data_IF_301671188994
#
_entry.id   IF_301671188994
#
_cell.length_a   1.000
_cell.length_b   1.000
_cell.length_c   1.000
_cell.angle_alpha   90.00
_cell.angle_beta   90.00
_cell.angle_gamma   90.00
#
_symmetry.space_group_name_H-M   'P 1'
#
loop_
_entity.id
_entity.type
_entity.pdbx_description
1 polymer ?
#
# COMPACT_ATOMS: atom_id res chain seq x y z
N UNK A 1 4.18 42.92 30.04
CA UNK A 1 3.37 43.61 31.22
C UNK A 1 3.18 45.31 31.57
N UNK A 2 2.33 45.80 31.77
CA UNK A 2 2.12 46.97 32.60
C UNK A 2 1.40 47.08 33.91
N UNK A 3 1.53 47.78 34.76
CA UNK A 3 1.10 47.84 36.31
C UNK A 3 -0.12 49.15 35.74
N UNK A 4 -1.09 48.95 36.16
CA UNK A 4 -2.39 49.79 35.73
C UNK A 4 -2.65 50.31 37.02
N UNK A 5 -2.59 51.64 37.34
CA UNK A 5 -3.19 51.85 39.16
C UNK A 5 -4.42 53.32 39.08
N UNK A 6 -5.22 52.65 39.34
CA UNK A 6 -6.82 53.25 39.55
C UNK A 6 -6.81 54.40 40.53
N UNK A 7 -7.20 55.62 39.92
CA UNK A 7 -7.16 56.91 40.69
C UNK A 7 -8.41 57.43 40.81
N UNK A 8 -9.18 58.00 42.21
CA UNK A 8 -10.61 58.23 42.27
C UNK A 8 -10.47 59.66 42.66
N UNK A 9 -11.52 60.53 42.60
CA UNK A 9 -11.92 61.78 42.94
C UNK A 9 -13.36 62.03 43.33
N UNK A 10 -13.69 62.64 44.49
CA UNK A 10 -14.93 62.49 44.73
C UNK A 10 -15.37 64.27 44.83
N UNK A 11 -16.14 64.01 43.91
CA UNK A 11 -17.32 65.74 44.05
C UNK A 11 -18.72 65.71 44.74
N UNK A 12 -18.89 66.56 45.42
CA UNK A 12 -20.26 67.45 45.83
C UNK A 12 -20.58 67.87 44.66
N UNK A 13 -21.74 67.36 44.27
CA UNK A 13 -22.57 67.84 43.33
C UNK A 13 -24.19 68.81 43.95
N UNK A 14 -23.39 69.30 45.17
CA UNK A 14 -25.10 70.12 45.82
C UNK A 14 -25.30 71.64 44.93
N UNK A 15 -24.57 71.89 44.60
CA UNK A 15 -24.55 72.85 43.58
C UNK A 15 -23.89 72.33 42.19
N UNK A 16 -24.81 71.98 40.89
CA UNK A 16 -23.97 71.12 40.14
C UNK A 16 -22.80 72.50 39.00
N UNK A 17 -23.37 73.44 38.95
CA UNK A 17 -22.50 74.10 38.00
C UNK A 17 -21.55 74.20 38.93
N UNK A 18 -21.28 74.35 40.02
CA UNK A 18 -20.01 74.25 40.49
C UNK A 18 -19.48 73.17 41.57
N UNK A 19 -19.09 71.57 40.88
CA UNK A 19 -18.85 70.88 41.72
C UNK A 19 -17.50 71.17 42.92
N UNK A 20 -17.50 70.69 43.72
CA UNK A 20 -16.34 70.85 44.86
C UNK A 20 -16.09 69.15 45.24
N UNK A 21 -14.39 69.48 44.84
CA UNK A 21 -13.82 68.22 45.49
C UNK A 21 -13.57 67.93 46.58
N UNK A 22 -14.26 67.21 47.46
CA UNK A 22 -14.11 66.63 48.30
C UNK A 22 -13.14 66.12 49.50
N UNK A 23 -12.99 64.61 48.10
CA UNK A 23 -11.90 63.74 48.65
C UNK A 23 -11.17 63.38 47.15
N UNK A 24 -9.81 62.62 47.10
CA UNK A 24 -9.26 61.86 46.40
C UNK A 24 -8.80 60.93 46.77
N UNK A 25 -7.81 59.87 45.57
CA UNK A 25 -7.18 58.72 46.22
C UNK A 25 -6.36 58.57 44.61
N UNK A 26 -5.18 59.06 44.97
CA UNK A 26 -4.40 59.06 44.07
C UNK A 26 -2.74 58.77 43.94
N UNK A 27 -2.41 57.77 44.86
CA UNK A 27 -1.16 57.19 45.38
C UNK A 27 -0.54 56.15 43.97
N UNK A 28 0.04 56.41 42.92
CA UNK A 28 1.30 55.86 41.90
C UNK A 28 1.34 54.48 42.94
N UNK A 29 1.48 54.62 44.19
CA UNK A 29 2.49 53.46 44.89
C UNK A 29 1.39 52.60 45.57
N UNK A 30 0.67 52.89 45.36
CA UNK A 30 -0.80 51.91 46.28
C UNK A 30 -0.79 50.59 45.69
N UNK A 31 -0.45 49.27 46.39
CA UNK A 31 -0.81 48.24 45.53
C UNK A 31 -2.10 47.52 45.66
N UNK A 32 -2.86 48.73 46.60
CA UNK A 32 -4.37 48.05 46.84
C UNK A 32 -5.31 48.40 45.43
N UNK A 33 -4.48 49.81 44.65
CA UNK A 33 -5.08 50.25 43.15
C UNK A 33 -4.74 49.72 41.96
N UNK A 34 -3.45 49.01 42.55
CA UNK A 34 -2.43 48.55 41.10
C UNK A 34 -3.04 47.18 40.74
N UNK A 35 -3.28 47.13 39.11
CA UNK A 35 -3.83 46.01 38.66
C UNK A 35 -2.42 45.24 37.66
N UNK A 36 -1.92 44.01 37.48
CA UNK A 36 -0.77 43.89 36.49
C UNK A 36 -1.36 43.43 35.82
N UNK A 37 -1.04 43.85 34.18
CA UNK A 37 -1.28 43.31 33.18
C UNK A 37 -0.01 42.29 32.74
N UNK A 38 -0.36 41.16 32.75
CA UNK A 38 0.09 39.72 32.41
C UNK A 38 0.40 39.56 31.05
N UNK A 39 1.78 39.40 30.20
CA UNK A 39 1.57 38.66 29.23
C UNK A 39 1.25 37.62 28.91
N UNK A 40 0.34 37.60 27.32
CA UNK A 40 -0.51 36.21 27.47
C UNK A 40 0.59 34.97 26.80
N UNK A 41 1.12 34.00 27.49
CA UNK A 41 2.04 32.87 27.29
C UNK A 41 0.69 32.40 25.86
N UNK A 42 1.19 31.84 24.91
CA UNK A 42 0.70 31.03 24.35
C UNK A 42 2.06 29.33 23.60
N UNK A 43 1.28 28.29 24.29
CA UNK A 43 1.97 27.22 23.76
C UNK A 43 1.60 26.26 23.02
N UNK A 44 2.81 26.15 22.55
CA UNK A 44 2.51 24.75 21.18
C UNK A 44 3.33 23.45 21.98
N UNK A 45 2.45 21.98 21.97
CA UNK A 45 2.65 20.76 21.55
C UNK A 45 2.32 20.41 20.83
N UNK A 46 2.95 19.27 20.16
CA UNK A 46 2.90 18.26 18.73
C UNK A 46 2.99 16.76 18.55
N UNK A 47 2.81 16.07 17.57
CA UNK A 47 3.16 14.96 17.86
C UNK A 47 2.46 14.68 16.04
N UNK A 48 3.46 14.32 15.74
CA UNK A 48 3.43 13.92 13.89
C UNK A 48 3.30 12.61 14.20
N UNK A 49 2.55 11.71 12.91
CA UNK A 49 2.28 10.45 12.81
C UNK A 49 2.20 9.99 11.46
N UNK A 50 2.20 9.01 11.31
CA UNK A 50 1.47 8.33 10.01
C UNK A 50 0.11 8.40 9.85
N UNK A 51 -0.81 8.98 9.00
CA UNK A 51 -2.13 9.23 9.22
C UNK A 51 -2.91 8.15 8.91
N UNK A 52 -2.42 6.88 8.26
CA UNK A 52 -3.03 5.34 8.19
C UNK A 52 -3.18 4.62 9.47
N UNK A 53 -1.75 4.60 9.76
CA UNK A 53 -1.83 3.87 10.70
C UNK A 53 -1.81 4.20 12.71
N UNK A 54 -1.33 5.61 12.74
CA UNK A 54 -0.96 6.46 13.68
C UNK A 54 0.08 6.16 14.26
N UNK A 55 1.62 5.35 13.76
CA UNK A 55 2.83 4.83 14.15
C UNK A 55 3.69 6.39 13.52
N UNK A 56 4.73 6.56 13.94
CA UNK A 56 5.91 7.31 13.59
C UNK A 56 6.74 6.66 12.65
N UNK A 57 6.72 4.91 12.08
CA UNK A 57 7.05 4.49 10.71
C UNK A 57 6.19 4.77 9.83
N UNK A 58 6.67 5.30 8.68
CA UNK A 58 5.87 5.40 7.61
C UNK A 58 6.30 4.73 6.43
N UNK A 59 6.08 3.47 6.00
CA UNK A 59 6.67 2.99 4.79
C UNK A 59 6.38 4.03 3.57
N UNK A 60 7.64 4.18 2.69
CA UNK A 60 7.41 4.92 1.64
C UNK A 60 6.56 4.60 0.48
N UNK A 61 6.19 5.44 -0.10
CA UNK A 61 5.06 5.62 -1.26
C UNK A 61 4.67 6.75 -1.36
N UNK A 62 3.86 7.17 -2.91
CA UNK A 62 3.04 8.15 -3.76
C UNK A 62 2.47 9.24 -2.93
N UNK A 63 1.64 8.82 -1.51
CA UNK A 63 0.66 9.77 -1.38
C UNK A 63 0.34 9.27 -0.04
N UNK A 64 1.58 9.62 0.85
CA UNK A 64 1.54 9.48 2.15
C UNK A 64 1.38 10.79 2.87
N UNK A 65 0.39 10.47 4.00
CA UNK A 65 -0.37 11.59 4.46
C UNK A 65 0.58 11.40 5.60
N UNK A 66 1.46 12.78 6.74
CA UNK A 66 1.97 12.73 7.63
C UNK A 66 0.29 13.91 8.64
N UNK A 67 0.24 13.02 9.90
CA UNK A 67 -0.61 13.70 10.45
C UNK A 67 0.16 14.37 12.04
N UNK A 68 -0.53 15.48 11.97
CA UNK A 68 0.07 16.25 13.16
C UNK A 68 -0.89 16.86 13.93
N UNK A 69 -0.85 16.14 15.48
CA UNK A 69 -1.57 16.84 15.95
C UNK A 69 -1.28 17.73 17.03
N UNK A 70 -1.92 18.89 17.03
CA UNK A 70 -1.13 20.00 17.32
C UNK A 70 -2.05 20.55 19.40
N UNK A 71 -1.51 20.44 20.34
CA UNK A 71 -2.03 20.90 21.12
C UNK A 71 -1.65 22.12 21.66
N UNK A 72 -2.79 22.95 21.69
CA UNK A 72 -2.49 24.32 21.86
C UNK A 72 -2.86 25.08 23.32
N UNK A 73 -2.16 25.80 24.08
CA UNK A 73 -2.79 26.20 25.20
C UNK A 73 -2.14 27.71 25.92
N UNK A 74 -3.43 28.74 26.20
CA UNK A 74 -3.18 30.02 26.34
C UNK A 74 -3.96 31.02 25.20
N UNK A 75 -4.55 30.25 24.53
CA UNK A 75 -5.43 30.96 23.66
C UNK A 75 -6.50 31.70 24.11
N UNK A 76 -6.53 33.04 22.97
CA UNK A 76 -7.70 33.99 23.16
C UNK A 76 -9.10 33.59 22.35
N UNK A 77 -10.20 33.45 23.42
CA UNK A 77 -11.47 32.79 23.04
C UNK A 77 -11.61 33.85 22.00
N UNK A 78 -12.02 33.68 21.05
CA UNK A 78 -12.77 34.05 20.06
C UNK A 78 -11.62 34.93 18.80
N UNK A 79 -10.64 34.60 19.04
CA UNK A 79 -9.18 35.28 18.52
C UNK A 79 -9.29 34.23 17.05
N UNK A 80 -8.97 35.09 16.05
CA UNK A 80 -8.99 34.26 14.47
C UNK A 80 -7.54 33.91 14.77
N UNK A 81 -7.20 32.55 14.73
CA UNK A 81 -5.21 32.02 14.08
C UNK A 81 -4.81 31.24 13.44
N UNK A 82 -3.67 31.14 12.83
CA UNK A 82 -3.62 30.67 11.30
C UNK A 82 -2.29 29.62 11.76
N UNK A 83 -2.32 28.31 11.75
CA UNK A 83 -1.16 27.79 12.37
C UNK A 83 -0.35 27.04 10.32
N UNK A 84 0.89 27.43 10.65
CA UNK A 84 1.46 27.12 9.79
C UNK A 84 2.25 26.02 9.58
N UNK A 85 2.50 25.31 8.90
CA UNK A 85 3.30 23.96 9.41
C UNK A 85 4.40 23.25 8.06
N UNK A 86 5.14 22.97 8.17
CA UNK A 86 6.18 22.43 6.89
C UNK A 86 6.95 21.24 7.45
N UNK A 87 7.65 20.44 6.90
CA UNK A 87 8.19 19.60 7.22
C UNK A 87 10.11 19.80 6.42
N UNK A 88 10.50 19.38 7.88
CA UNK A 88 12.43 19.09 7.69
C UNK A 88 12.58 18.14 7.18
N UNK A 89 13.90 17.95 6.91
CA UNK A 89 14.68 16.53 6.43
C UNK A 89 15.65 16.87 7.85
N UNK A 90 15.72 15.73 9.41
CA UNK A 90 16.24 16.42 10.32
C UNK A 90 18.03 16.17 10.01
N UNK A 91 18.39 15.04 9.16
CA UNK A 91 19.86 14.70 8.89
C UNK A 91 20.30 15.91 8.15
N UNK A 92 19.59 16.66 7.63
CA UNK A 92 19.82 18.13 6.54
C UNK A 92 19.90 19.37 7.38
N UNK A 93 18.96 19.13 8.45
CA UNK A 93 18.54 20.12 8.71
C UNK A 93 17.81 21.29 8.13
N UNK A 94 17.44 21.03 7.07
CA UNK A 94 16.54 21.64 6.05
C UNK A 94 15.46 21.57 5.86
N UNK A 95 14.79 22.52 4.86
CA UNK A 95 13.06 21.73 4.85
C UNK A 95 13.21 20.59 3.38
N UNK A 96 12.50 20.19 3.54
CA UNK A 96 11.61 18.90 2.50
C UNK A 96 10.96 19.75 1.21
N UNK A 97 12.25 19.60 0.51
CA UNK A 97 11.64 19.83 -1.08
C UNK A 97 10.70 18.27 -1.53
N UNK A 98 10.17 18.31 -2.32
CA UNK A 98 9.24 17.52 -3.35
C UNK A 98 8.99 17.99 -4.33
N UNK A 99 10.03 17.70 -6.09
CA UNK A 99 9.96 17.73 -6.94
C UNK A 99 9.87 19.17 -7.27
N UNK A 100 10.71 20.00 -5.89
CA UNK A 100 11.17 21.46 -5.60
C UNK A 100 10.57 22.22 -4.67
N UNK A 101 9.38 21.69 -4.71
CA UNK A 101 8.79 22.43 -3.52
C UNK A 101 8.44 22.42 -2.05
N UNK A 102 8.25 22.97 -1.49
CA UNK A 102 8.27 22.78 -0.27
C UNK A 102 7.21 21.92 0.31
N UNK A 103 7.17 21.15 1.24
CA UNK A 103 6.03 20.05 2.17
C UNK A 103 5.80 21.44 3.37
N UNK A 104 4.44 22.03 2.60
CA UNK A 104 3.59 22.48 3.68
C UNK A 104 2.27 22.45 3.82
N UNK A 105 2.03 22.97 4.67
CA UNK A 105 0.23 23.50 4.54
C UNK A 105 -0.17 24.53 5.40
N UNK A 106 -1.46 25.04 5.34
CA UNK A 106 -1.60 25.94 6.90
C UNK A 106 -3.18 25.52 6.66
N UNK A 107 -3.42 25.99 8.73
CA UNK A 107 -4.66 25.36 9.02
C UNK A 107 -5.25 27.38 9.65
N UNK A 108 -6.53 27.68 9.18
CA UNK A 108 -7.23 28.52 9.84
C UNK A 108 -8.19 28.23 10.88
N UNK A 109 -8.24 28.41 11.99
CA UNK A 109 -9.53 28.12 13.11
C UNK A 109 -9.65 29.89 13.83
N UNK A 110 -10.66 29.57 14.76
CA UNK A 110 -10.87 30.47 15.80
C UNK A 110 -11.11 29.74 16.82
N UNK A 111 -10.25 30.50 17.67
CA UNK A 111 -10.17 29.66 19.15
C UNK A 111 -11.70 29.91 19.88
N UNK A 112 -12.24 28.39 20.16
CA UNK A 112 -13.53 28.18 21.02
C UNK A 112 -13.20 28.36 22.65
N UNK A 113 -11.52 27.72 22.89
CA UNK A 113 -11.68 27.55 24.27
C UNK A 113 -10.04 28.34 24.58
N UNK A 114 -9.54 28.66 25.71
CA UNK A 114 -8.39 28.51 25.86
C UNK A 114 -7.30 27.29 25.21
N UNK A 115 -7.68 26.38 25.60
CA UNK A 115 -7.13 25.27 25.22
C UNK A 115 -7.76 24.47 23.85
N UNK A 116 -6.92 23.65 22.95
CA UNK A 116 -7.62 23.43 21.87
C UNK A 116 -6.51 22.48 21.34
N UNK A 117 -7.36 21.00 20.72
CA UNK A 117 -6.27 20.41 19.92
C UNK A 117 -6.78 20.88 18.50
N UNK A 118 -5.63 21.25 17.26
CA UNK A 118 -6.06 20.90 15.69
C UNK A 118 -5.36 19.91 15.22
N UNK A 119 -5.52 19.55 14.14
CA UNK A 119 -4.99 18.76 13.18
C UNK A 119 -4.79 19.47 11.60
N UNK A 120 -3.09 19.24 11.54
CA UNK A 120 -2.29 19.49 10.32
C UNK A 120 -2.58 18.11 9.10
N UNK A 121 -2.20 18.07 7.95
CA UNK A 121 -1.82 16.96 7.65
C UNK A 121 -1.50 17.33 5.99
N UNK A 122 -0.33 16.82 6.12
CA UNK A 122 1.23 16.81 4.70
C UNK A 122 1.23 15.89 3.89
N UNK A 123 0.41 15.86 2.76
CA UNK A 123 0.14 14.87 1.53
C UNK A 123 1.48 14.95 0.97
N UNK A 124 2.45 14.03 0.20
CA UNK A 124 3.52 14.32 -0.54
C UNK A 124 3.65 12.85 -0.57
N UNK A 125 4.80 12.35 -1.57
CA UNK A 125 5.04 11.69 -2.05
C UNK A 125 6.74 10.99 -1.51
N UNK A 126 6.49 10.40 -1.27
CA UNK A 126 8.08 9.64 0.16
C UNK A 126 8.87 8.52 -0.76
N UNK A 127 8.51 8.30 -1.90
CA UNK A 127 8.98 6.81 -2.58
C UNK A 127 10.56 7.14 -2.27
N UNK A 128 11.22 8.07 -2.40
CA UNK A 128 12.74 8.35 -2.76
C UNK A 128 13.57 9.13 -1.21
N UNK A 129 12.24 9.05 -0.07
CA UNK A 129 12.60 9.37 1.15
C UNK A 129 13.36 8.30 2.24
N UNK A 130 12.96 7.00 1.37
CA UNK A 130 13.63 5.61 2.29
C UNK A 130 14.55 5.83 3.17
N UNK A 131 14.79 5.98 4.74
CA UNK A 131 15.68 5.74 5.72
C UNK A 131 15.99 7.15 5.85
N UNK A 132 15.19 8.12 5.77
CA UNK A 132 14.80 9.59 6.12
C UNK A 132 14.72 9.75 7.34
N UNK A 133 14.59 10.01 8.23
CA UNK A 133 13.67 10.92 9.25
C UNK A 133 13.49 12.50 8.79
N UNK A 134 12.07 12.65 9.20
CA UNK A 134 11.27 14.13 9.03
C UNK A 134 10.95 14.43 10.18
N UNK A 135 10.94 16.12 10.44
CA UNK A 135 10.58 16.76 11.75
C UNK A 135 9.53 17.58 11.11
N UNK A 136 8.51 17.71 11.47
CA UNK A 136 7.13 18.64 11.27
C UNK A 136 8.13 19.93 12.26
N UNK A 137 7.69 21.22 11.52
CA UNK A 137 7.73 22.17 12.41
C UNK A 137 6.21 23.08 12.35
N UNK A 138 6.07 24.05 13.30
CA UNK A 138 5.09 24.70 12.97
C UNK A 138 5.26 26.15 13.81
N UNK A 139 4.20 27.17 12.73
CA UNK A 139 4.23 28.59 14.13
C UNK A 139 2.65 28.89 13.80
N UNK A 140 2.38 29.36 14.62
CA UNK A 140 1.08 30.05 15.35
C UNK A 140 0.64 31.57 14.72
N UNK A 141 -0.18 32.23 13.83
CA UNK A 141 -0.30 33.31 13.85
C UNK A 141 -1.59 33.84 14.40
N UNK A 142 -1.64 35.09 15.29
CA UNK A 142 -3.00 35.78 15.37
C UNK A 142 -3.21 36.75 13.79
N UNK A 143 -4.19 36.13 13.55
CA UNK A 143 -4.66 36.38 12.05
C UNK A 143 -5.94 37.59 12.27
N UNK A 144 -6.61 38.26 13.55
CA UNK A 144 -7.26 38.74 13.94
C UNK A 144 -7.50 40.03 12.90
N UNK A 145 -6.26 40.97 12.42
CA UNK A 145 -5.86 41.45 11.25
C UNK A 145 -4.97 40.89 10.73
N UNK A 146 -5.74 40.72 9.43
CA UNK A 146 -5.37 40.24 8.08
C UNK A 146 -4.11 40.78 7.87
N UNK A 147 -4.27 41.59 7.39
CA UNK A 147 -3.08 42.48 6.89
C UNK A 147 -1.69 42.63 7.29
N UNK A 148 -1.68 42.60 9.04
CA UNK A 148 -0.42 42.47 10.08
C UNK A 148 -0.48 41.03 11.08
N UNK A 149 -0.54 40.15 10.19
CA UNK A 149 -0.48 38.59 11.54
C UNK A 149 0.76 38.52 12.01
N UNK A 150 0.63 38.43 13.28
CA UNK A 150 0.98 38.78 14.59
C UNK A 150 1.82 36.88 14.90
N UNK A 151 2.92 36.89 14.98
CA UNK A 151 3.50 35.51 15.16
C UNK A 151 3.66 35.01 16.75
N UNK A 152 2.71 34.68 17.71
CA UNK A 152 2.16 34.19 19.13
C UNK A 152 2.61 33.23 19.72
N UNK A 153 3.09 32.14 18.73
CA UNK A 153 4.05 30.74 19.16
C UNK A 153 4.61 29.96 18.35
N UNK A 154 5.65 29.23 18.46
CA UNK A 154 5.88 28.36 17.40
C UNK A 154 6.51 26.40 17.81
N UNK A 155 7.07 26.09 17.31
CA UNK A 155 6.80 24.67 17.71
C UNK A 155 8.63 24.48 16.56
N UNK A 156 9.62 24.42 16.88
CA UNK A 156 10.81 24.24 16.15
C UNK A 156 11.83 23.74 16.49
N UNK A 157 11.61 22.58 17.01
CA UNK A 157 12.90 21.85 17.75
C UNK A 157 13.17 20.78 16.77
N UNK A 158 13.82 20.50 16.22
CA UNK A 158 14.62 19.66 15.10
C UNK A 158 15.00 17.75 15.95
N UNK A 159 15.51 18.34 17.15
CA UNK A 159 15.68 16.92 17.93
C UNK A 159 14.17 16.15 18.57
N UNK A 160 13.33 17.18 18.29
CA UNK A 160 11.57 16.25 18.71
C UNK A 160 11.25 15.19 18.63
N UNK A 161 11.19 13.63 18.78
CA UNK A 161 11.10 13.03 18.74
C UNK A 161 9.42 13.07 18.89
N UNK A 162 8.34 13.76 19.76
CA UNK A 162 7.12 13.87 19.04
C UNK A 162 6.76 14.48 18.01
N UNK A 163 7.87 15.09 17.32
CA UNK A 163 7.37 15.68 15.84
C UNK A 163 8.16 14.82 14.96
N UNK A 164 9.32 13.87 14.75
CA UNK A 164 9.96 12.89 14.14
C UNK A 164 8.96 11.94 14.06
N UNK A 165 8.98 11.50 12.36
CA UNK A 165 8.66 10.49 11.82
C UNK A 165 9.84 9.41 10.75
N UNK A 166 9.91 8.38 10.50
CA UNK A 166 10.93 7.51 9.68
C UNK A 166 10.42 7.33 8.49
N UNK A 167 10.76 7.36 7.79
CA UNK A 167 10.29 6.96 5.95
C UNK A 167 10.96 5.57 5.99
N UNK A 168 10.58 4.65 5.93
CA UNK A 168 10.91 3.19 6.29
C UNK A 168 10.66 2.77 4.60
N UNK A 169 11.48 2.14 4.00
CA UNK A 169 11.36 1.78 2.67
C UNK A 169 10.49 0.24 2.41
N UNK A 170 9.76 0.58 0.81
CA UNK A 170 8.47 -0.40 1.18
C UNK A 170 9.16 -1.94 0.52
N UNK A 171 8.97 -3.02 1.60
CA UNK A 171 9.43 -4.85 1.08
C UNK A 171 8.67 -5.06 0.05
N UNK A 172 8.49 -5.46 -1.28
CA UNK A 172 7.70 -6.43 -1.53
C UNK A 172 8.33 -7.87 -1.02
N UNK A 173 7.45 -8.78 -1.10
CA UNK A 173 7.77 -10.04 -0.76
C UNK A 173 6.60 -10.88 -1.82
N UNK A 174 7.05 -12.09 -2.47
CA UNK A 174 6.94 -13.00 -3.31
C UNK A 174 6.95 -14.24 -3.02
N UNK A 175 5.82 -14.71 -3.35
CA UNK A 175 5.49 -16.68 -3.41
C UNK A 175 5.14 -17.02 -4.28
N UNK A 176 5.69 -17.96 -5.07
CA UNK A 176 4.72 -18.49 -6.04
C UNK A 176 4.60 -20.09 -5.71
N UNK A 177 3.45 -20.57 -6.98
CA UNK A 177 3.38 -22.09 -7.10
C UNK A 177 3.00 -22.51 -8.22
N UNK A 178 3.44 -22.85 -9.48
CA UNK A 178 3.77 -23.62 -10.06
C UNK A 178 2.90 -24.85 -10.60
N UNK A 179 1.74 -24.95 -11.28
CA UNK A 179 1.11 -26.27 -11.62
C UNK A 179 0.82 -26.41 -13.27
N UNK A 180 0.02 -27.54 -13.27
CA UNK A 180 -0.45 -27.90 -14.83
C UNK A 180 -1.73 -27.07 -14.62
N UNK A 181 -1.93 -26.56 -15.84
CA UNK A 181 -3.14 -25.55 -15.83
C UNK A 181 -4.45 -26.92 -15.89
N UNK A 182 -4.14 -27.80 -16.40
CA UNK A 182 -5.60 -28.55 -16.58
C UNK A 182 -5.95 -29.68 -15.35
N UNK A 183 -4.90 -29.71 -14.79
CA UNK A 183 -4.83 -30.57 -13.35
C UNK A 183 -4.68 -30.36 -12.14
N UNK A 184 -3.72 -29.21 -12.45
CA UNK A 184 -3.40 -28.40 -10.73
C UNK A 184 -2.83 -28.96 -10.35
N UNK A 185 -2.09 -30.31 -11.02
CA UNK A 185 -0.70 -31.28 -10.51
C UNK A 185 0.70 -30.51 -10.81
N UNK A 186 1.56 -30.86 -9.91
CA UNK A 186 3.26 -30.78 -10.29
C UNK A 186 3.78 -31.99 -11.74
N UNK A 187 2.80 -32.42 -12.02
CA UNK A 187 3.35 -33.33 -13.01
C UNK A 187 2.21 -33.16 -14.52
N UNK A 188 3.29 -33.05 -15.53
CA UNK A 188 2.50 -32.19 -17.00
C UNK A 188 2.73 -33.78 -17.90
N UNK A 189 1.43 -34.12 -18.73
CA UNK A 189 2.06 -34.91 -19.75
C UNK A 189 2.69 -34.53 -21.15
N UNK A 190 3.17 -34.86 -21.80
CA UNK A 190 4.47 -34.43 -22.39
C UNK A 190 2.74 -34.47 -23.90
N UNK A 191 3.26 -33.18 -24.66
CA UNK A 191 2.01 -32.69 -25.47
C UNK A 191 2.36 -31.38 -26.02
N UNK A 192 1.60 -31.34 -27.42
CA UNK A 192 2.09 -30.10 -28.26
C UNK A 192 1.42 -28.72 -27.73
N UNK A 193 0.83 -28.77 -26.81
CA UNK A 193 0.38 -27.78 -26.16
C UNK A 193 0.06 -27.71 -24.60
N UNK A 194 0.23 -27.64 -23.85
CA UNK A 194 0.98 -27.72 -22.30
C UNK A 194 1.23 -26.25 -21.96
N UNK A 195 0.51 -26.30 -20.56
CA UNK A 195 0.37 -24.96 -20.04
C UNK A 195 0.53 -24.98 -18.64
N UNK A 196 1.56 -24.39 -18.15
CA UNK A 196 1.97 -23.87 -16.60
C UNK A 196 1.40 -22.75 -16.59
N UNK A 197 0.45 -22.86 -15.18
CA UNK A 197 -0.27 -22.20 -14.65
C UNK A 197 0.60 -21.48 -13.44
N UNK A 198 1.42 -20.22 -13.18
CA UNK A 198 2.25 -19.95 -11.81
C UNK A 198 0.83 -18.97 -11.19
N UNK A 199 0.87 -19.34 -10.08
CA UNK A 199 0.32 -18.46 -8.96
C UNK A 199 0.85 -17.57 -7.96
N UNK A 200 1.12 -16.48 -8.38
CA UNK A 200 1.59 -15.43 -7.60
C UNK A 200 1.12 -14.88 -6.41
N UNK A 201 1.86 -14.96 -4.91
CA UNK A 201 1.61 -14.18 -4.60
C UNK A 201 2.12 -13.39 -3.81
N UNK A 202 1.76 -11.75 -4.03
CA UNK A 202 2.32 -10.82 -3.63
C UNK A 202 1.75 -10.54 -2.17
N UNK A 203 2.80 -9.12 -1.57
CA UNK A 203 2.65 -8.59 -0.33
C UNK A 203 3.30 -7.67 -0.30
N UNK A 204 3.06 -6.71 0.65
CA UNK A 204 3.48 -5.09 0.39
C UNK A 204 4.20 -4.29 -0.89
N UNK A 205 2.74 -4.43 -2.00
CA UNK A 205 2.67 -4.06 -3.28
C UNK A 205 1.79 -2.37 -2.47
N UNK A 206 2.24 -1.53 -2.91
CA UNK A 206 1.77 0.06 -2.98
C UNK A 206 -0.10 0.23 -3.80
N UNK A 207 -1.11 0.34 -3.24
CA UNK A 207 -2.29 0.37 -3.64
C UNK A 207 -2.31 1.63 -4.95
N UNK A 208 -2.94 1.04 -6.19
CA UNK A 208 -2.81 1.69 -7.52
C UNK A 208 -1.70 1.88 -7.91
N UNK A 209 -0.50 1.93 -7.63
CA UNK A 209 0.70 1.64 -8.79
C UNK A 209 0.77 0.39 -9.33
N UNK A 210 1.13 0.17 -10.93
CA UNK A 210 1.05 -0.21 -11.58
C UNK A 210 2.13 -1.24 -12.04
N UNK A 211 2.47 -2.51 -12.09
CA UNK A 211 3.24 -3.77 -11.96
C UNK A 211 3.13 -4.10 -13.51
N UNK A 212 4.62 -4.80 -13.31
CA UNK A 212 4.77 -5.95 -14.75
C UNK A 212 5.27 -6.93 -14.01
N UNK A 213 4.72 -8.36 -13.68
CA UNK A 213 5.38 -9.42 -13.43
C UNK A 213 5.78 -9.89 -14.64
N UNK A 214 7.30 -10.17 -15.01
CA UNK A 214 7.82 -10.99 -16.14
C UNK A 214 8.39 -12.24 -15.69
N UNK A 215 7.51 -13.94 -15.96
CA UNK A 215 8.02 -15.17 -16.21
C UNK A 215 8.58 -15.64 -17.21
N UNK A 216 9.83 -17.15 -16.67
CA UNK A 216 10.28 -17.58 -17.93
C UNK A 216 10.06 -18.98 -17.78
N UNK A 217 10.44 -19.69 -18.13
CA UNK A 217 10.46 -21.08 -18.03
C UNK A 217 12.25 -21.58 -17.78
N UNK A 218 12.54 -22.52 -16.86
CA UNK A 218 13.99 -22.74 -16.55
C UNK A 218 13.96 -24.24 -16.62
N UNK A 219 14.78 -24.92 -17.58
CA UNK A 219 15.38 -26.59 -17.37
C UNK A 219 16.10 -26.48 -15.93
N UNK A 220 15.82 -27.16 -15.35
CA UNK A 220 16.55 -27.65 -13.55
C UNK A 220 17.41 -28.35 -13.93
N UNK A 221 17.58 -29.43 -15.08
CA UNK A 221 19.08 -29.99 -14.29
C UNK A 221 20.37 -29.00 -15.14
N UNK A 222 19.81 -28.73 -16.46
CA UNK A 222 20.53 -27.88 -17.07
C UNK A 222 21.00 -26.29 -16.35
N UNK A 223 20.29 -25.63 -15.57
CA UNK A 223 20.21 -24.34 -15.14
C UNK A 223 20.51 -23.22 -16.65
N UNK A 224 19.54 -23.53 -17.27
CA UNK A 224 19.37 -22.89 -18.67
C UNK A 224 17.79 -22.84 -18.42
N UNK A 225 17.68 -21.41 -19.34
CA UNK A 225 16.56 -21.20 -20.15
C UNK A 225 15.44 -21.74 -20.73
N UNK A 226 13.90 -22.17 -20.67
CA UNK A 226 13.69 -23.41 -21.57
C UNK A 226 13.71 -22.90 -23.03
N UNK A 227 14.16 -23.00 -24.18
CA UNK A 227 14.12 -22.79 -25.46
C UNK A 227 12.96 -23.66 -26.08
N UNK A 228 11.68 -23.28 -27.19
CA UNK A 228 11.46 -24.48 -27.56
C UNK A 228 11.06 -23.85 -29.27
N UNK A 229 11.65 -24.34 -29.98
CA UNK A 229 11.33 -23.77 -31.53
C UNK A 229 12.01 -22.57 -31.22
N UNK A 230 13.37 -22.51 -30.57
CA UNK A 230 14.04 -21.26 -31.02
C UNK A 230 14.08 -19.82 -30.51
N UNK A 231 12.77 -19.80 -29.24
CA UNK A 231 12.32 -19.60 -28.79
C UNK A 231 12.39 -19.06 -27.01
N UNK A 232 12.17 -18.27 -25.90
CA UNK A 232 12.21 -18.85 -24.61
C UNK A 232 11.06 -18.64 -24.42
N UNK A 233 10.88 -19.64 -23.85
CA UNK A 233 9.59 -19.90 -23.08
C UNK A 233 9.13 -18.95 -21.49
N UNK A 234 8.18 -17.40 -22.18
CA UNK A 234 8.05 -16.68 -21.27
C UNK A 234 6.85 -15.80 -21.52
N UNK A 235 6.82 -15.35 -20.46
CA UNK A 235 5.09 -14.21 -20.29
C UNK A 235 5.27 -13.16 -19.65
N UNK A 236 4.79 -11.97 -19.69
CA UNK A 236 4.72 -11.19 -19.03
C UNK A 236 3.17 -10.66 -18.93
N UNK A 237 2.54 -10.71 -17.36
CA UNK A 237 1.88 -10.09 -17.02
C UNK A 237 1.85 -8.85 -16.40
N UNK A 238 0.62 -7.40 -16.83
CA UNK A 238 0.49 -6.30 -16.62
C UNK A 238 -0.84 -5.97 -15.49
N UNK A 239 -0.37 -5.76 -14.23
CA UNK A 239 -2.08 -5.37 -13.67
C UNK A 239 -1.92 -4.27 -12.71
N UNK A 240 -2.60 -3.81 -11.98
CA UNK A 240 -2.80 -2.14 -11.07
C UNK A 240 -3.07 -3.29 -9.67
N UNK A 241 -2.01 -2.52 -8.86
CA UNK A 241 -2.51 -2.94 -7.60
C UNK A 241 -3.76 -2.51 -7.04
N UNK A 242 -4.65 -3.48 -6.29
CA UNK A 242 -6.05 -2.66 -5.58
C UNK A 242 -6.02 -3.16 -4.12
N UNK A 243 -4.84 -3.68 -4.05
CA UNK A 243 -4.98 -3.87 -2.28
C UNK A 243 -2.95 -3.69 -2.18
N UNK A 244 -2.26 -3.89 -0.87
CA UNK A 244 -1.07 -4.48 -0.26
C UNK A 244 -1.15 -5.66 -0.60
N UNK A 245 -1.68 -6.67 -0.51
CA UNK A 245 -1.53 -8.12 -0.77
C UNK A 245 -2.42 -8.87 -2.24
N UNK A 246 -1.67 -9.42 -3.22
CA UNK A 246 -2.31 -9.47 -3.80
C UNK A 246 -2.44 -11.52 -4.25
N UNK A 247 -2.68 -12.01 -4.78
CA UNK A 247 -2.53 -12.95 -5.83
C UNK A 247 -2.88 -12.75 -7.55
N UNK A 248 -1.93 -12.96 -8.48
CA UNK A 248 -2.04 -13.05 -9.69
C UNK A 248 -1.49 -14.39 -9.90
N UNK A 249 -1.75 -14.59 -11.69
CA UNK A 249 -1.58 -15.70 -11.92
C UNK A 249 -1.05 -15.64 -13.88
N UNK A 250 0.60 -16.43 -13.99
CA UNK A 250 0.91 -15.84 -15.31
C UNK A 250 0.89 -17.42 -15.42
N UNK A 251 0.55 -17.25 -16.88
CA UNK A 251 0.63 -18.80 -17.84
C UNK A 251 1.72 -18.82 -18.85
N UNK A 252 2.34 -19.73 -19.20
CA UNK A 252 3.23 -20.36 -19.98
C UNK A 252 2.85 -21.72 -20.85
N UNK A 253 2.67 -21.71 -22.15
CA UNK A 253 1.67 -22.47 -22.72
C UNK A 253 2.80 -22.42 -24.17
N UNK A 254 3.10 -23.74 -23.87
CA UNK A 254 4.39 -24.16 -25.16
C UNK A 254 4.49 -25.92 -25.60
N UNK A 255 5.36 -26.25 -26.26
CA UNK A 255 5.12 -27.46 -27.00
C UNK A 255 6.13 -28.40 -26.21
N UNK A 256 5.55 -29.37 -25.01
CA UNK A 256 6.48 -30.23 -24.51
C UNK A 256 6.73 -31.86 -24.71
N UNK A 257 6.60 -32.10 -25.86
CA UNK A 257 6.61 -32.95 -26.50
C UNK A 257 7.40 -33.82 -26.58
N UNK A 258 8.85 -33.12 -26.56
CA UNK A 258 10.22 -33.59 -26.77
C UNK A 258 10.83 -33.50 -25.16
N UNK A 259 9.79 -32.76 -24.07
CA UNK A 259 10.68 -32.64 -22.62
C UNK A 259 10.08 -33.77 -22.03
N UNK A 260 9.76 -34.86 -21.88
CA UNK A 260 9.29 -35.72 -21.02
C UNK A 260 10.64 -36.43 -20.51
N UNK A 261 10.46 -36.23 -18.98
CA UNK A 261 11.67 -36.44 -18.16
C UNK A 261 12.50 -35.35 -17.25
N UNK A 262 11.96 -34.07 -18.18
CA UNK A 262 12.53 -32.94 -17.75
C UNK A 262 12.09 -32.52 -16.94
N UNK A 263 12.84 -31.78 -15.31
CA UNK A 263 12.04 -30.71 -14.57
C UNK A 263 12.12 -29.50 -15.08
N UNK A 264 11.00 -28.65 -15.00
CA UNK A 264 10.95 -27.26 -15.44
C UNK A 264 10.57 -26.33 -14.27
N UNK A 265 11.40 -25.03 -13.74
CA UNK A 265 11.43 -24.21 -12.67
C UNK A 265 10.50 -22.79 -13.24
N UNK A 266 9.49 -22.44 -12.62
CA UNK A 266 9.22 -20.95 -13.57
C UNK A 266 10.01 -19.88 -12.39
N UNK A 267 10.39 -18.96 -13.47
CA UNK A 267 11.57 -17.61 -12.34
C UNK A 267 10.41 -16.93 -12.74
N UNK A 268 10.48 -15.42 -11.73
CA UNK A 268 9.72 -14.44 -12.42
C UNK A 268 10.68 -13.11 -11.67
N UNK A 269 10.34 -11.47 -12.04
CA UNK A 269 10.71 -10.86 -11.62
C UNK A 269 9.55 -9.52 -11.49
N UNK A 270 9.52 -8.86 -10.75
CA UNK A 270 8.06 -8.04 -10.82
C UNK A 270 8.68 -6.57 -11.08
N UNK A 271 8.68 -5.78 -11.39
CA UNK A 271 8.79 -4.46 -11.72
C UNK A 271 7.33 -3.60 -11.19
N UNK A 272 8.09 -2.58 -10.68
CA UNK A 272 7.07 -0.91 -10.78
C UNK A 272 7.30 -0.70 -12.20
N UNK A 273 6.53 0.08 -12.81
CA UNK A 273 6.31 0.35 -13.82
C UNK A 273 5.24 1.77 -14.64
N UNK A 274 5.41 2.36 -13.01
CA UNK A 274 4.89 3.90 -12.61
C UNK A 274 5.48 4.90 -13.88
N UNK A 275 6.67 4.91 -13.64
CA UNK A 275 7.74 5.28 -14.85
C UNK A 275 7.97 4.22 -15.89
N UNK A 276 7.18 4.17 -17.22
CA UNK A 276 7.36 3.05 -18.25
C UNK A 276 8.31 3.13 -18.96
N UNK A 277 9.50 4.59 -18.63
CA UNK A 277 10.14 4.32 -19.88
C UNK A 277 11.99 4.25 -18.84
N UNK A 278 11.40 3.86 -17.49
CA UNK A 278 12.40 3.40 -16.34
C UNK A 278 11.83 2.45 -15.36
N UNK A 279 11.58 1.46 -15.82
CA UNK A 279 11.14 0.15 -14.85
C UNK A 279 11.85 -0.17 -13.81
N UNK A 280 11.65 -0.25 -12.10
CA UNK A 280 12.26 -0.59 -11.53
C UNK A 280 11.77 -1.80 -11.01
N UNK A 281 12.54 -2.41 -10.92
CA UNK A 281 12.72 -4.33 -10.15
C UNK A 281 12.56 -4.06 -8.68
N UNK A 282 11.60 -4.55 -7.79
CA UNK A 282 11.15 -4.49 -6.74
C UNK A 282 10.81 -6.11 -6.00
N UNK A 283 11.07 -6.96 -7.05
CA UNK A 283 11.15 -8.21 -6.52
C UNK A 283 11.39 -9.39 -7.27
N UNK A 284 11.54 -11.00 -6.78
CA UNK A 284 12.00 -11.73 -8.23
C UNK A 284 12.34 -12.83 -6.93
N UNK A 285 11.77 -13.59 -7.57
CA UNK A 285 11.67 -15.42 -7.34
C UNK A 285 11.95 -16.30 -8.30
N UNK A 286 13.64 -16.78 -8.24
CA UNK A 286 14.54 -17.04 -9.03
C UNK A 286 15.31 -18.37 -8.18
N UNK A 287 15.02 -19.20 -7.39
CA UNK A 287 15.36 -20.67 -6.95
C UNK A 287 15.12 -21.68 -7.59
N UNK A 288 16.23 -21.94 -8.42
CA UNK A 288 16.19 -23.07 -9.47
C UNK A 288 16.02 -24.53 -8.50
N UNK A 289 15.89 -24.49 -7.04
CA UNK A 289 15.49 -25.58 -6.09
C UNK A 289 14.57 -25.84 -5.33
N UNK A 290 13.57 -24.45 -6.11
CA UNK A 290 12.31 -24.57 -5.29
C UNK A 290 10.91 -25.53 -5.77
N UNK A 291 10.78 -26.08 -4.65
CA UNK A 291 10.00 -27.41 -5.15
C UNK A 291 8.55 -27.16 -5.38
N UNK A 292 7.97 -24.87 -5.30
CA UNK A 292 6.89 -24.91 -5.30
C UNK A 292 6.64 -24.19 -6.30
N UNK A 293 7.80 -24.28 -7.31
CA UNK A 293 8.09 -23.46 -8.65
C UNK A 293 8.67 -24.75 -9.43
N UNK A 294 8.71 -26.30 -9.12
CA UNK A 294 8.76 -27.24 -10.32
C UNK A 294 7.92 -27.76 -10.70
N UNK A 295 7.75 -28.03 -11.85
CA UNK A 295 6.96 -29.40 -12.67
C UNK A 295 7.63 -30.19 -13.58
N UNK A 296 7.12 -31.29 -13.49
CA UNK A 296 7.50 -32.39 -13.62
C UNK A 296 6.54 -32.96 -15.27
N UNK A 297 7.62 -33.16 -16.44
CA UNK A 297 6.54 -33.38 -17.63
C UNK A 297 7.07 -34.84 -17.77
N UNK A 298 5.88 -35.43 -17.42
CA UNK A 298 5.93 -36.82 -17.38
C UNK A 298 5.80 -37.64 -19.24
N UNK A 299 6.02 -38.38 -19.60
CA UNK A 299 5.98 -39.53 -20.66
C UNK A 299 4.31 -39.54 -20.65
N UNK A 300 3.81 -39.19 -21.98
CA UNK A 300 2.22 -39.78 -22.63
C UNK A 300 2.06 -40.92 -22.37
N UNK A 301 1.62 -41.50 -21.75
CA UNK A 301 0.81 -42.93 -22.02
C UNK A 301 0.46 -43.75 -22.77
N UNK A 302 1.46 -44.58 -23.24
CA UNK A 302 1.05 -45.43 -24.80
C UNK A 302 -0.32 -45.43 -24.23
N UNK A 303 -1.36 -45.56 -25.57
CA UNK A 303 -2.50 -45.74 -25.97
C UNK A 303 -2.36 -47.48 -25.75
N UNK A 304 -3.49 -48.12 -24.93
CA UNK A 304 -3.30 -49.64 -24.95
C UNK A 304 -3.47 -50.18 -26.69
N UNK A 305 -2.54 -50.70 -27.11
CA UNK A 305 -2.57 -51.13 -27.93
C UNK A 305 -3.84 -52.33 -28.52
N UNK A 306 -4.57 -52.39 -29.52
CA UNK A 306 -5.73 -52.95 -29.39
C UNK A 306 -4.99 -54.39 -29.27
N UNK A 307 -5.17 -55.43 -28.88
CA UNK A 307 -4.72 -56.61 -29.29
C UNK A 307 -4.83 -57.41 -30.88
N UNK A 308 -4.10 -57.33 -31.35
CA UNK A 308 -3.93 -58.11 -33.00
C UNK A 308 -5.03 -58.98 -32.92
N UNK A 309 -6.18 -58.55 -33.86
CA UNK A 309 -7.59 -59.43 -34.25
C UNK A 309 -6.87 -60.63 -34.41
N UNK A 310 -7.00 -61.76 -34.02
CA UNK A 310 -6.46 -63.40 -34.39
C UNK A 310 -6.38 -63.48 -35.72
N UNK A 311 -5.77 -63.74 -36.35
CA UNK A 311 -5.73 -63.73 -38.17
C UNK A 311 -7.11 -65.57 -38.07
N UNK A 312 -7.47 -65.07 -38.95
CA UNK A 312 -8.93 -66.48 -39.69
C UNK A 312 -7.69 -67.33 -39.76
N UNK A 313 -7.53 -68.23 -39.63
CA UNK A 313 -7.11 -69.61 -40.11
C UNK A 313 -8.01 -70.13 -41.46
N UNK A 314 -7.44 -69.74 -42.66
CA UNK A 314 -8.23 -70.30 -44.10
C UNK A 314 -7.78 -71.78 -43.89
N UNK A 315 -9.67 -72.50 -43.84
CA UNK A 315 -9.93 -73.34 -43.72
C UNK A 315 -10.77 -73.65 -45.16
N UNK A 316 -9.57 -74.77 -45.84
CA UNK A 316 -9.98 -75.30 -47.16
C UNK A 316 -10.86 -76.64 -46.76
N UNK A 317 -11.69 -76.90 -47.22
CA UNK A 317 -12.22 -78.56 -46.99
C UNK A 317 -13.75 -78.74 -46.86
N UNK A 318 -14.26 -79.05 -47.91
CA UNK A 318 -15.80 -79.65 -48.50
C UNK A 318 -16.78 -79.58 -47.17
N UNK A 319 -18.10 -79.11 -47.48
CA UNK A 319 -19.22 -79.76 -46.88
C UNK A 319 -19.68 -80.77 -47.26
N UNK A 320 -20.24 -81.15 -45.58
CA UNK A 320 -21.95 -81.83 -46.03
C UNK A 320 -23.06 -81.64 -45.51
N UNK A 321 -24.18 -81.62 -46.46
CA UNK A 321 -25.45 -80.95 -46.18
C UNK A 321 -26.19 -81.92 -45.12
N UNK A 322 -26.66 -81.14 -43.51
CA UNK A 322 -27.79 -81.85 -43.49
C UNK A 322 -28.83 -80.85 -42.97
N UNK A 323 -29.97 -80.48 -43.18
CA UNK A 323 -30.71 -79.26 -42.68
C UNK A 323 -31.31 -79.93 -41.52
N UNK A 324 -31.92 -78.76 -40.49
CA UNK A 324 -32.83 -78.62 -39.75
C UNK A 324 -33.26 -77.08 -39.57
N UNK A 325 -34.54 -76.89 -39.87
CA UNK A 325 -34.82 -75.55 -39.48
C UNK A 325 -35.55 -75.65 -37.69
N UNK A 326 -35.21 -74.49 -37.28
CA UNK A 326 -35.87 -74.54 -35.88
C UNK A 326 -36.02 -72.49 -35.79
N UNK A 327 -36.47 -72.05 -35.86
CA UNK A 327 -36.67 -70.40 -35.98
C UNK A 327 -36.98 -70.30 -34.30
N UNK A 328 -35.16 -69.62 -34.04
CA UNK A 328 -35.16 -68.98 -32.34
C UNK A 328 -35.17 -67.50 -32.60
N UNK A 329 -36.12 -67.23 -31.71
CA UNK A 329 -36.83 -66.06 -30.91
C UNK A 329 -35.92 -65.02 -30.78
N UNK A 330 -35.28 -63.69 -31.00
CA UNK A 330 -34.92 -62.95 -30.18
C UNK A 330 -35.36 -62.56 -29.41
N UNK A 331 -35.01 -62.28 -27.76
CA UNK A 331 -35.44 -61.56 -26.68
C UNK A 331 -34.53 -60.19 -26.60
N UNK A 332 -34.83 -58.94 -26.69
CA UNK A 332 -34.18 -57.92 -26.32
C UNK A 332 -34.78 -57.34 -24.55
N UNK A 333 -33.64 -57.47 -24.03
CA UNK A 333 -33.83 -57.38 -22.89
C UNK A 333 -33.33 -55.55 -22.81
N UNK A 334 -34.56 -54.43 -22.58
CA UNK A 334 -33.98 -52.92 -22.48
C UNK A 334 -33.91 -52.77 -20.97
N UNK A 335 -32.50 -52.71 -20.58
CA UNK A 335 -32.15 -52.17 -19.00
C UNK A 335 -32.57 -50.69 -19.39
N UNK A 336 -33.91 -49.86 -18.53
CA UNK A 336 -33.91 -48.22 -18.12
C UNK A 336 -32.75 -47.91 -17.42
N UNK A 337 -32.60 -46.52 -17.99
CA UNK A 337 -32.23 -45.70 -17.26
C UNK A 337 -32.99 -44.89 -15.98
N UNK A 338 -32.62 -44.82 -14.90
CA UNK A 338 -33.49 -43.89 -13.43
C UNK A 338 -32.37 -43.05 -13.25
N UNK A 339 -32.66 -42.09 -13.49
CA UNK A 339 -32.46 -40.65 -12.90
C UNK A 339 -33.34 -40.16 -11.58
N UNK A 340 -32.41 -39.96 -10.56
CA UNK A 340 -33.26 -38.70 -9.25
C UNK A 340 -31.89 -38.65 -8.75
N UNK A 341 -31.37 -37.09 -8.71
CA UNK A 341 -32.62 -36.47 -8.10
C UNK A 341 -32.66 -36.01 -6.86
N UNK A 342 -31.33 -35.32 -6.14
CA UNK A 342 -31.45 -34.42 -4.93
C UNK A 342 -30.38 -33.75 -4.93
#
# INVERSE_FOLDING_TARGET
GKDLVTFEELYDLSNPDEPVKVAEHKDIEDDGQTVKIEERVITVHTTATDKATGEKMIVAGKDVTILDTVTLDGLEKGTKYQLKGWEMVKSENAELLVNGERVENDLAFTATDTKMEVQIEFTFNTSKLAGKELVTFEELYDVTNPDEPTKVAEHKDIEDDGQTVTITERIITMHTTATDKATGKKTIEAGKNVTIVDTVTLDGLEKGVKYILKGWEMVKSENAELIVNGKRVENDLSFTATDTKMEVQIEFTFNASELAGKELVTFEELYDVTNPDEPIKVAEHKDIKDKGQTVTITEKPESPTTPDEPSTPTRTGTSPKTGDNTPFVALFAMMGISAAGL
#
